data_IF_701922093551
#
_entry.id   IF_701922093551
#
_cell.length_a   1.000
_cell.length_b   1.000
_cell.length_c   1.000
_cell.angle_alpha   90.00
_cell.angle_beta   90.00
_cell.angle_gamma   90.00
#
_symmetry.space_group_name_H-M   'P 1'
#
loop_
_entity.id
_entity.type
_entity.pdbx_description
1 polymer ?
#
# COMPACT_ATOMS: atom_id res chain seq x y z
N UNK A 1 4.72 17.25 -1.25
CA UNK A 1 3.74 17.33 -0.20
C UNK A 1 2.31 17.54 -0.45
N UNK A 2 1.27 16.85 0.28
CA UNK A 2 0.07 17.40 0.06
C UNK A 2 -0.48 18.60 1.15
N UNK A 3 0.16 18.50 2.24
CA UNK A 3 0.33 19.44 3.24
C UNK A 3 0.96 20.61 4.23
N UNK A 4 1.13 21.68 4.03
CA UNK A 4 2.56 22.92 4.74
C UNK A 4 1.63 22.63 6.32
N UNK A 5 2.31 23.46 7.27
CA UNK A 5 2.20 23.65 8.25
C UNK A 5 1.28 25.49 7.92
N UNK A 6 0.21 26.31 8.03
CA UNK A 6 -0.57 27.48 8.07
C UNK A 6 -0.77 27.41 9.52
N UNK A 7 -0.36 28.49 10.03
CA UNK A 7 -1.13 29.31 11.71
C UNK A 7 -1.21 27.61 12.26
N UNK A 8 -0.35 26.88 12.76
CA UNK A 8 -0.51 25.69 13.08
C UNK A 8 -1.82 24.41 12.74
N UNK A 9 -2.43 24.74 11.58
CA UNK A 9 -2.95 23.65 11.01
C UNK A 9 -2.15 23.14 9.44
N UNK A 10 -2.95 21.79 9.25
CA UNK A 10 -2.31 21.57 8.10
C UNK A 10 -3.36 22.17 6.65
N UNK A 11 -2.45 22.67 5.49
CA UNK A 11 -3.24 23.12 4.35
C UNK A 11 -2.47 22.62 3.20
N UNK A 12 -3.20 22.28 2.38
CA UNK A 12 -3.18 22.30 0.85
C UNK A 12 -2.41 23.43 0.24
N UNK A 13 -1.70 22.98 -0.66
CA UNK A 13 -0.94 24.27 -1.25
C UNK A 13 -1.86 24.69 -2.74
N UNK A 14 -2.01 26.13 -2.29
CA UNK A 14 -2.98 27.34 -3.29
C UNK A 14 -2.07 28.39 -3.26
N UNK A 15 -1.68 29.06 -4.59
CA UNK A 15 -1.67 30.17 -4.82
C UNK A 15 -1.30 31.37 -3.99
N UNK A 16 0.05 32.04 -3.85
CA UNK A 16 -0.28 33.05 -3.05
C UNK A 16 0.43 32.43 -1.32
N UNK A 17 -0.22 31.16 -1.20
CA UNK A 17 0.24 30.75 0.22
C UNK A 17 1.71 30.75 0.72
N UNK A 18 2.06 30.93 1.83
CA UNK A 18 3.28 30.57 2.26
C UNK A 18 3.39 29.55 3.44
N UNK A 19 4.02 28.17 3.54
CA UNK A 19 3.54 27.21 5.09
C UNK A 19 5.02 26.58 5.16
N UNK A 20 5.21 25.99 6.14
CA UNK A 20 6.11 25.55 6.98
C UNK A 20 6.40 24.32 6.59
N UNK A 21 7.42 23.27 6.65
CA UNK A 21 7.62 21.77 6.51
C UNK A 21 7.24 21.73 7.69
N UNK A 22 6.78 20.38 7.87
CA UNK A 22 5.64 19.79 9.38
C UNK A 22 7.06 19.03 9.98
N UNK A 23 8.27 18.42 9.15
CA UNK A 23 9.20 17.98 9.67
C UNK A 23 10.42 18.98 9.87
N UNK A 24 10.68 19.58 9.48
CA UNK A 24 12.20 19.76 9.64
C UNK A 24 11.94 21.93 9.61
N UNK A 25 10.46 22.76 9.72
CA UNK A 25 9.83 23.73 9.81
C UNK A 25 10.74 24.96 8.63
N UNK A 26 11.44 24.34 8.05
CA UNK A 26 11.51 25.28 6.91
C UNK A 26 10.25 25.60 5.70
N UNK A 27 10.50 26.76 4.97
CA UNK A 27 9.79 27.58 4.16
C UNK A 27 9.31 26.49 3.13
N UNK A 28 7.90 26.35 2.60
CA UNK A 28 7.60 25.88 1.57
C UNK A 28 6.70 26.97 1.01
N UNK A 29 6.93 26.63 -0.44
CA UNK A 29 6.34 27.00 -1.09
C UNK A 29 5.19 26.28 -2.34
N UNK A 30 4.27 26.85 -2.56
CA UNK A 30 2.89 26.11 -3.44
C UNK A 30 3.54 26.18 -4.83
N UNK A 31 3.56 25.17 -5.17
CA UNK A 31 3.50 24.74 -6.55
C UNK A 31 2.35 24.50 -7.11
N UNK A 32 1.87 25.29 -8.58
CA UNK A 32 0.27 24.93 -8.70
C UNK A 32 -0.07 25.72 -10.01
N UNK A 33 0.77 24.58 -10.65
CA UNK A 33 0.78 24.79 -12.11
C UNK A 33 -0.40 23.89 -12.71
N UNK A 34 -0.65 23.80 -13.62
CA UNK A 34 -2.03 23.14 -14.41
C UNK A 34 -1.27 22.23 -15.34
N UNK A 35 -0.17 21.59 -14.97
CA UNK A 35 0.24 19.69 -15.20
C UNK A 35 0.77 19.26 -13.71
N UNK A 36 0.69 19.51 -13.15
CA UNK A 36 1.01 18.52 -11.70
C UNK A 36 0.15 18.76 -11.26
N UNK A 37 -0.09 18.05 -9.93
CA UNK A 37 -1.03 17.92 -9.13
C UNK A 37 -0.78 19.56 -7.80
N UNK A 38 -1.54 20.27 -7.72
CA UNK A 38 -0.76 21.36 -6.87
C UNK A 38 -0.55 20.68 -5.33
N UNK A 39 0.91 20.83 -4.63
CA UNK A 39 1.82 20.17 -4.07
C UNK A 39 2.98 21.49 -3.40
N UNK A 40 3.21 20.98 -2.06
CA UNK A 40 3.96 22.04 -1.48
C UNK A 40 5.38 21.59 -1.60
N UNK A 41 6.52 22.39 -2.02
CA UNK A 41 7.41 21.93 -1.71
C UNK A 41 8.86 23.18 -1.23
N UNK A 42 10.10 22.72 -1.01
CA UNK A 42 10.84 23.72 0.18
C UNK A 42 11.15 24.54 -1.11
N UNK A 43 11.51 25.87 -0.19
CA UNK A 43 11.73 27.03 -0.91
C UNK A 43 13.69 26.67 -1.39
N UNK A 44 14.09 26.64 0.00
CA UNK A 44 15.54 25.93 -0.65
C UNK A 44 16.02 24.39 -1.26
N UNK A 45 16.66 24.01 -1.97
CA UNK A 45 17.51 23.03 -3.00
C UNK A 45 17.22 21.65 -1.92
N UNK A 46 17.45 21.34 -0.61
CA UNK A 46 17.39 20.59 0.50
C UNK A 46 15.45 20.02 1.35
N UNK A 47 16.17 18.86 0.57
CA UNK A 47 14.61 17.86 0.58
C UNK A 47 14.90 17.81 2.33
N UNK A 48 14.40 17.63 3.29
CA UNK A 48 14.53 17.22 4.80
C UNK A 48 14.52 15.13 5.04
N UNK A 49 13.37 14.67 3.80
CA UNK A 49 13.12 13.76 3.57
C UNK A 49 14.09 12.87 2.48
N UNK A 50 14.68 12.22 2.72
CA UNK A 50 15.35 11.03 1.20
C UNK A 50 14.55 10.39 0.98
N UNK A 51 13.41 9.81 1.39
CA UNK A 51 12.64 9.07 0.94
C UNK A 51 11.39 9.57 0.22
N UNK A 52 11.44 10.66 0.04
CA UNK A 52 10.59 11.74 -0.66
C UNK A 52 9.99 11.32 -2.07
N UNK A 53 9.37 10.61 -2.58
CA UNK A 53 8.96 10.71 -3.92
C UNK A 53 7.73 11.45 -4.47
N UNK A 54 7.70 11.94 -5.80
CA UNK A 54 6.91 12.74 -6.49
C UNK A 54 5.22 12.35 -6.18
N UNK A 55 4.76 13.32 -5.36
CA UNK A 55 3.05 12.72 -5.50
C UNK A 55 2.60 12.63 -6.65
N UNK A 56 1.73 11.68 -7.12
CA UNK A 56 0.84 11.45 -8.42
C UNK A 56 -0.77 11.46 -7.80
N UNK A 57 -1.61 11.54 -8.55
CA UNK A 57 -3.01 12.08 -8.76
C UNK A 57 -3.53 10.36 -7.68
N UNK A 58 -2.83 9.52 -7.87
CA UNK A 58 -3.15 8.05 -7.47
C UNK A 58 -2.41 8.05 -6.07
N UNK A 59 -1.39 8.86 -5.55
CA UNK A 59 -0.85 8.66 -4.05
C UNK A 59 -2.26 9.84 -3.23
N UNK A 60 -2.73 10.30 -4.01
CA UNK A 60 -3.63 11.55 -3.52
C UNK A 60 -4.89 10.94 -3.17
N UNK A 61 -5.51 10.26 -4.04
CA UNK A 61 -6.24 9.54 -4.54
C UNK A 61 -6.74 8.51 -3.04
N UNK A 62 -5.16 7.74 -2.78
CA UNK A 62 -5.25 6.82 -1.32
C UNK A 62 -5.32 7.61 -0.55
N UNK A 63 -4.50 8.85 0.05
CA UNK A 63 -4.51 9.62 1.02
C UNK A 63 -6.08 9.95 0.97
N UNK A 64 -6.75 10.47 0.34
CA UNK A 64 -8.25 11.02 1.01
C UNK A 64 -8.96 10.45 1.26
N UNK A 65 -8.68 9.24 1.16
CA UNK A 65 -9.35 8.02 1.86
C UNK A 65 -9.72 8.31 3.50
N UNK A 66 -8.55 9.21 3.81
CA UNK A 66 -8.40 8.79 5.17
C UNK A 66 -8.77 10.04 6.06
N UNK A 67 -8.56 10.36 6.93
CA UNK A 67 -8.47 11.73 8.16
C UNK A 67 -7.47 12.54 7.73
N UNK A 68 -7.58 13.90 7.61
CA UNK A 68 -6.44 15.03 7.11
C UNK A 68 -4.96 14.14 8.14
N UNK A 69 -5.40 14.55 9.67
CA UNK A 69 -4.55 14.26 10.59
C UNK A 69 -3.92 12.75 10.69
N UNK A 70 -4.28 12.09 10.37
CA UNK A 70 -3.58 10.82 9.63
C UNK A 70 -2.58 10.86 8.53
N UNK A 71 -3.15 11.90 7.60
CA UNK A 71 -1.99 12.04 6.73
C UNK A 71 -1.13 12.75 6.48
N UNK A 72 0.18 12.65 6.02
CA UNK A 72 1.62 13.25 6.20
C UNK A 72 1.63 13.50 7.44
N UNK A 73 2.10 12.41 8.52
CA UNK A 73 2.41 12.21 9.87
C UNK A 73 4.21 12.21 10.09
N UNK A 74 4.59 13.27 10.53
CA UNK A 74 5.84 13.08 11.31
C UNK A 74 6.33 11.85 12.08
N UNK A 75 7.06 10.84 11.28
CA UNK A 75 7.50 10.18 12.49
C UNK A 75 9.09 10.59 12.99
N UNK A 76 9.28 10.02 14.20
CA UNK A 76 10.80 10.42 15.01
C UNK A 76 11.22 9.03 15.37
N UNK A 77 12.48 8.35 14.85
CA UNK A 77 12.94 7.41 15.60
C UNK A 77 13.62 8.05 16.81
N UNK A 78 14.46 7.12 17.76
CA UNK A 78 15.03 6.91 18.79
C UNK A 78 15.99 7.83 18.40
N UNK A 79 17.04 7.32 17.71
CA UNK A 79 18.26 8.33 17.16
C UNK A 79 18.29 9.80 16.58
N UNK A 80 16.76 10.16 16.62
CA UNK A 80 16.26 11.39 15.62
C UNK A 80 16.45 11.18 14.01
N UNK A 81 16.27 9.94 13.53
CA UNK A 81 15.45 10.17 12.21
C UNK A 81 14.36 10.20 12.13
N UNK A 82 13.95 11.45 10.74
CA UNK A 82 12.73 11.64 11.08
C UNK A 82 12.35 11.33 9.06
N UNK A 83 11.20 10.68 9.01
CA UNK A 83 10.68 10.53 7.63
C UNK A 83 8.94 11.02 8.21
N UNK A 84 8.35 11.56 6.86
CA UNK A 84 6.91 11.89 6.66
C UNK A 84 6.39 10.32 6.32
N UNK A 85 5.47 9.63 7.42
CA UNK A 85 4.40 8.68 6.81
C UNK A 85 3.33 9.22 6.13
N UNK A 86 2.82 8.49 4.83
CA UNK A 86 1.95 8.76 3.98
C UNK A 86 0.59 8.95 4.60
N UNK A 87 0.30 7.88 5.45
CA UNK A 87 -0.61 7.82 6.37
C UNK A 87 -0.11 7.34 7.54
N UNK A 88 -0.81 7.42 8.96
CA UNK A 88 -0.49 6.67 10.39
C UNK A 88 -2.10 7.10 11.15
N UNK A 89 -2.56 5.35 11.36
CA UNK A 89 -3.10 5.31 12.08
C UNK A 89 -3.36 6.21 13.99
N UNK A 90 -4.61 5.64 14.35
CA UNK A 90 -4.10 6.27 15.93
C UNK A 90 -3.69 5.01 16.96
N UNK A 91 -3.89 4.00 16.15
CA UNK A 91 -3.24 2.38 16.64
C UNK A 91 -1.71 2.31 16.42
N UNK A 92 -1.18 3.58 15.47
CA UNK A 92 0.01 3.73 14.91
C UNK A 92 0.64 2.90 13.99
N UNK A 93 -0.54 1.84 13.08
CA UNK A 93 -0.37 1.32 11.18
C UNK A 93 -0.10 2.80 10.68
N UNK A 94 0.99 2.49 10.36
CA UNK A 94 1.92 3.33 8.76
C UNK A 94 1.42 2.37 7.41
N UNK A 95 0.89 3.22 6.68
CA UNK A 95 0.53 3.34 5.04
C UNK A 95 1.37 3.79 4.33
N UNK A 96 2.16 3.41 3.57
CA UNK A 96 3.23 3.67 2.49
C UNK A 96 2.45 3.37 1.51
N UNK A 97 2.33 4.41 0.22
CA UNK A 97 1.97 4.53 -0.84
C UNK A 97 2.87 4.75 -2.08
N UNK A 98 3.24 3.43 -2.54
CA UNK A 98 4.39 3.04 -3.49
C UNK A 98 4.24 3.37 -5.02
N UNK A 99 4.32 4.40 -5.79
CA UNK A 99 4.52 4.34 -7.01
C UNK A 99 5.25 3.83 -7.82
N UNK A 100 6.81 4.36 -7.27
CA UNK A 100 7.67 4.58 -8.25
C UNK A 100 8.38 3.16 -7.96
N UNK A 101 9.79 2.71 -8.56
CA UNK A 101 10.90 1.73 -8.16
C UNK A 101 11.34 1.81 -6.86
N UNK A 102 11.25 0.70 -6.23
CA UNK A 102 11.96 1.36 -4.22
C UNK A 102 12.73 -0.07 -4.41
N UNK A 103 14.73 0.63 -4.34
CA UNK A 103 15.48 -0.62 -4.11
C UNK A 103 15.05 -1.58 -3.09
N UNK A 104 15.63 -2.26 -3.35
CA UNK A 104 15.85 -3.45 -1.83
C UNK A 104 16.35 -2.97 -0.77
N UNK A 105 17.36 -2.16 -0.87
CA UNK A 105 17.49 -1.53 0.41
C UNK A 105 17.11 -0.58 1.23
N UNK A 106 16.48 0.64 0.28
CA UNK A 106 15.79 1.37 0.93
C UNK A 106 14.37 1.09 1.54
N UNK A 107 13.80 0.02 0.87
CA UNK A 107 12.77 -0.65 0.93
C UNK A 107 13.28 -1.24 2.59
N UNK A 108 14.22 -1.97 2.74
CA UNK A 108 14.57 -2.42 3.65
C UNK A 108 15.20 -1.89 5.48
N UNK A 109 15.69 -0.36 5.02
CA UNK A 109 15.63 0.56 5.82
C UNK A 109 14.03 1.18 6.33
N UNK A 110 13.08 1.52 5.38
CA UNK A 110 11.84 1.83 5.73
C UNK A 110 11.27 1.03 6.44
N UNK A 111 11.15 -0.68 6.15
CA UNK A 111 10.50 -1.48 6.96
C UNK A 111 11.08 -1.53 8.33
N UNK A 112 12.38 -1.37 8.96
CA UNK A 112 13.01 -1.68 10.03
C UNK A 112 12.61 0.46 10.25
N UNK A 113 12.18 1.01 9.85
CA UNK A 113 12.23 2.30 10.34
C UNK A 113 10.87 2.31 11.04
N UNK A 114 9.96 1.76 10.48
CA UNK A 114 8.78 1.47 10.81
C UNK A 114 7.95 0.82 11.53
N UNK A 115 8.48 -0.31 11.64
CA UNK A 115 8.33 -1.54 11.71
C UNK A 115 7.30 -2.27 11.72
N UNK A 116 6.81 -3.67 12.60
CA UNK A 116 5.97 -4.67 11.85
C UNK A 116 4.43 -3.76 11.66
N UNK A 117 4.47 -2.87 12.22
CA UNK A 117 2.99 -2.10 11.67
C UNK A 117 3.32 -0.99 10.36
N UNK A 118 3.95 -1.58 9.25
CA UNK A 118 4.03 -1.32 8.00
C UNK A 118 2.98 -1.65 7.01
N UNK A 119 2.01 -0.93 6.62
CA UNK A 119 1.58 -1.93 5.24
C UNK A 119 2.10 -0.80 3.91
N UNK A 120 2.37 -1.74 2.82
CA UNK A 120 2.62 -0.89 1.48
C UNK A 120 1.63 -1.22 0.56
N UNK A 121 0.82 -0.10 0.11
CA UNK A 121 0.03 -0.14 -0.44
C UNK A 121 1.14 0.14 -2.01
N UNK A 122 0.87 -0.74 -3.06
CA UNK A 122 1.92 -0.77 -4.29
C UNK A 122 1.13 -0.30 -5.33
N UNK A 123 1.31 0.88 -6.24
CA UNK A 123 0.68 0.85 -7.55
C UNK A 123 1.60 0.50 -8.57
N UNK A 124 0.38 -1.25 -9.03
CA UNK A 124 0.56 -2.09 -9.62
C UNK A 124 0.63 -1.76 -11.25
N UNK A 125 0.10 -0.79 -11.62
CA UNK A 125 -0.27 -0.12 -12.95
C UNK A 125 1.12 0.98 -13.18
N UNK A 126 2.07 0.70 -12.53
CA UNK A 126 3.43 1.57 -12.63
C UNK A 126 4.21 1.54 -14.19
N UNK A 127 3.98 0.47 -14.86
CA UNK A 127 4.43 0.04 -15.97
C UNK A 127 3.28 -0.54 -16.98
N UNK A 128 3.33 0.05 -18.52
CA UNK A 128 2.49 -0.63 -19.11
C UNK A 128 2.76 -2.75 -18.88
N UNK A 129 3.79 -3.14 -18.88
CA UNK A 129 3.45 -4.31 -18.62
C UNK A 129 3.74 -5.14 -17.03
N UNK A 130 3.67 -4.31 -15.99
CA UNK A 130 3.70 -4.84 -14.48
C UNK A 130 2.10 -6.01 -14.70
N UNK A 131 1.04 -5.23 -14.87
CA UNK A 131 -0.44 -6.26 -14.89
C UNK A 131 0.08 -7.59 -15.70
N UNK A 132 0.90 -7.28 -16.77
CA UNK A 132 0.91 -8.37 -17.93
C UNK A 132 1.38 -9.77 -17.45
N UNK A 133 2.82 -9.31 -16.49
CA UNK A 133 3.75 -10.27 -15.62
C UNK A 133 2.77 -10.74 -14.62
N UNK A 134 2.18 -9.91 -13.83
CA UNK A 134 1.45 -10.87 -12.46
C UNK A 134 0.13 -11.61 -13.02
N UNK A 135 -0.77 -11.00 -14.18
CA UNK A 135 -1.38 -11.86 -14.45
C UNK A 135 -0.80 -13.28 -15.41
N UNK A 136 0.36 -13.27 -15.65
CA UNK A 136 0.75 -14.23 -15.83
C UNK A 136 1.02 -15.67 -14.83
N UNK A 137 1.80 -14.43 -13.71
CA UNK A 137 1.83 -15.61 -12.66
C UNK A 137 0.41 -16.15 -11.72
N UNK A 138 -0.48 -15.12 -11.87
CA UNK A 138 -1.71 -15.67 -11.17
C UNK A 138 -2.61 -16.38 -12.57
N UNK A 139 -2.51 -16.62 -13.49
CA UNK A 139 -2.69 -17.75 -14.72
C UNK A 139 -2.57 -19.40 -14.33
N UNK A 140 -0.54 -19.14 -14.17
CA UNK A 140 -0.40 -20.29 -13.67
C UNK A 140 -0.37 -20.94 -11.88
N UNK A 141 -0.96 -19.97 -10.95
CA UNK A 141 -0.97 -20.19 -9.38
C UNK A 141 -1.57 -21.63 -9.13
N UNK A 142 -1.97 -21.94 -8.51
CA UNK A 142 -2.90 -23.13 -8.18
C UNK A 142 -3.67 -22.32 -7.21
N UNK A 143 -4.92 -22.52 -7.41
CA UNK A 143 -6.31 -22.04 -6.46
C UNK A 143 -6.15 -22.42 -5.58
N UNK A 144 -6.43 -22.02 -3.82
CA UNK A 144 -6.59 -22.43 -3.07
C UNK A 144 -8.17 -22.09 -2.60
N UNK A 145 -8.85 -23.04 -2.36
CA UNK A 145 -10.07 -22.93 -2.25
C UNK A 145 -10.47 -22.73 -0.34
N UNK A 146 -10.40 -21.59 0.15
CA UNK A 146 -10.67 -20.87 1.36
C UNK A 146 -12.42 -21.25 1.81
N UNK A 147 -13.16 -21.71 0.97
CA UNK A 147 -14.64 -21.67 1.13
C UNK A 147 -15.25 -20.29 0.67
N UNK A 148 -15.08 -19.31 1.83
CA UNK A 148 -15.58 -17.96 1.59
C UNK A 148 -14.36 -16.79 0.39
N UNK A 149 -13.18 -17.74 0.53
CA UNK A 149 -11.88 -16.88 -0.02
C UNK A 149 -11.17 -17.60 -0.72
N UNK A 150 -10.86 -16.79 -1.54
CA UNK A 150 -9.47 -17.87 -2.08
C UNK A 150 -8.03 -17.03 -2.39
N UNK A 151 -6.99 -17.94 -2.17
CA UNK A 151 -5.83 -17.71 -2.46
C UNK A 151 -4.76 -18.29 -3.48
N UNK A 152 -4.34 -18.03 -4.16
CA UNK A 152 -3.65 -18.09 -5.31
C UNK A 152 -1.83 -18.61 -5.26
N UNK A 153 -1.70 -19.66 -4.68
CA UNK A 153 -0.24 -20.04 -4.51
C UNK A 153 0.36 -20.02 -5.74
N UNK A 154 1.46 -19.85 -5.46
CA UNK A 154 2.64 -19.77 -6.41
C UNK A 154 4.07 -19.64 -6.66
N UNK A 155 4.68 -20.72 -7.34
CA UNK A 155 5.68 -21.47 -7.10
C UNK A 155 7.19 -20.41 -7.75
N UNK A 156 7.04 -19.10 -8.39
CA UNK A 156 7.78 -18.94 -9.21
C UNK A 156 7.40 -17.02 -9.24
N UNK A 157 7.93 -16.06 -8.75
CA UNK A 157 7.90 -14.69 -9.02
C UNK A 157 8.77 -13.86 -9.77
N UNK A 158 7.88 -13.00 -10.58
CA UNK A 158 8.28 -12.29 -11.77
C UNK A 158 8.08 -10.68 -11.39
N UNK A 159 8.70 -10.05 -12.14
CA UNK A 159 8.40 -8.43 -12.17
C UNK A 159 7.97 -8.04 -10.52
N UNK A 160 6.86 -6.95 -10.40
CA UNK A 160 6.62 -6.34 -9.39
C UNK A 160 6.86 -7.22 -8.39
N UNK A 161 5.94 -8.44 -7.96
CA UNK A 161 6.10 -9.73 -7.02
C UNK A 161 7.39 -9.97 -6.85
N UNK A 162 8.59 -10.23 -8.23
CA UNK A 162 10.00 -10.45 -6.80
C UNK A 162 10.31 -8.83 -6.58
N UNK A 163 9.90 -7.60 -7.06
CA UNK A 163 10.74 -6.91 -6.36
C UNK A 163 10.44 -6.61 -4.18
N UNK A 164 9.22 -7.60 -4.21
CA UNK A 164 8.64 -7.43 -2.65
C UNK A 164 8.46 -8.51 -1.92
N UNK A 165 9.19 -9.40 -2.50
CA UNK A 165 9.32 -11.18 -1.99
C UNK A 165 10.09 -10.79 -0.44
N UNK A 166 11.18 -9.82 0.00
CA UNK A 166 11.55 -10.37 0.98
C UNK A 166 11.25 -9.26 2.10
N UNK A 167 10.09 -8.60 2.28
CA UNK A 167 9.28 -7.92 2.96
C UNK A 167 8.94 -8.95 4.11
N UNK A 168 9.10 -8.17 5.29
CA UNK A 168 7.81 -8.84 6.33
C UNK A 168 6.81 -7.90 6.42
N UNK A 169 5.99 -7.04 5.87
CA UNK A 169 5.60 -6.13 6.07
C UNK A 169 4.37 -6.64 5.27
N UNK A 170 3.19 -6.33 5.50
CA UNK A 170 1.83 -6.19 4.22
C UNK A 170 2.25 -5.36 3.03
N UNK A 171 2.08 -6.32 2.01
CA UNK A 171 2.23 -5.54 0.71
C UNK A 171 0.86 -6.17 -0.07
N UNK A 172 0.11 -5.13 -0.81
CA UNK A 172 -0.64 -4.73 -1.52
C UNK A 172 -0.44 -3.98 -2.96
N UNK A 173 -0.78 -5.05 -3.79
CA UNK A 173 -0.68 -4.55 -5.06
C UNK A 173 -2.13 -3.94 -5.64
N UNK A 174 -1.90 -2.67 -6.51
CA UNK A 174 -3.21 -2.02 -6.84
C UNK A 174 -3.36 -2.07 -8.01
N UNK A 175 -3.72 -2.99 -8.91
CA UNK A 175 -3.82 -2.75 -10.55
C UNK A 175 -5.67 -2.38 -10.56
N UNK A 176 -5.53 -1.24 -10.33
CA UNK A 176 -6.59 -0.26 -10.05
C UNK A 176 -7.74 -0.26 -11.75
N UNK A 177 -6.84 -0.20 -12.76
CA UNK A 177 -7.34 -0.18 -14.06
C UNK A 177 -7.45 -1.54 -15.11
N UNK A 178 -6.88 -2.76 -13.66
CA UNK A 178 -7.68 -3.77 -14.36
C UNK A 178 -8.36 -4.28 -13.44
N UNK A 179 -8.49 -4.53 -12.13
CA UNK A 179 -9.15 -4.90 -11.08
C UNK A 179 -9.48 -4.09 -10.32
N UNK A 180 -10.85 -4.01 -9.22
CA UNK A 180 -11.43 -4.11 -8.54
C UNK A 180 -10.64 -4.40 -7.11
N UNK A 181 -10.21 -5.45 -6.88
CA UNK A 181 -9.38 -5.89 -6.25
C UNK A 181 -7.95 -5.50 -5.87
N UNK A 182 -7.41 -5.12 -4.46
CA UNK A 182 -6.16 -5.25 -4.47
C UNK A 182 -5.52 -6.70 -4.16
N UNK A 183 -4.33 -6.68 -4.51
CA UNK A 183 -3.64 -8.32 -4.30
C UNK A 183 -2.72 -8.34 -3.08
N UNK A 184 -3.12 -8.79 -2.14
CA UNK A 184 -2.18 -8.89 -0.90
C UNK A 184 -1.43 -10.33 -1.14
N UNK A 185 0.25 -10.17 -1.03
CA UNK A 185 0.79 -10.87 -1.19
C UNK A 185 1.35 -11.44 0.74
N UNK A 186 1.31 -12.50 0.89
CA UNK A 186 1.62 -12.80 1.90
C UNK A 186 2.39 -14.20 1.83
N UNK A 187 3.67 -14.24 2.46
CA UNK A 187 4.50 -15.37 1.88
C UNK A 187 4.14 -15.89 0.05
N UNK A 188 3.79 -17.01 0.34
CA UNK A 188 3.97 -17.26 -1.61
C UNK A 188 2.23 -17.47 -1.96
N UNK A 189 1.47 -16.61 -0.96
CA UNK A 189 0.00 -16.50 -1.66
C UNK A 189 0.03 -15.01 -2.26
N UNK A 190 -1.02 -15.05 -3.18
CA UNK A 190 -1.85 -13.88 -3.49
C UNK A 190 -3.47 -14.13 -3.70
N UNK A 191 -3.51 -12.98 -2.21
CA UNK A 191 -4.96 -13.11 -2.33
C UNK A 191 -6.00 -12.20 -2.81
N UNK A 192 -6.91 -12.30 -3.30
CA UNK A 192 -7.10 -10.89 -3.83
C UNK A 192 -8.40 -9.97 -2.85
N UNK A 193 -8.31 -8.81 -2.18
CA UNK A 193 -8.87 -7.97 -0.86
C UNK A 193 -9.49 -7.04 -1.56
N UNK A 194 -11.11 -6.94 -1.71
CA UNK A 194 -11.94 -6.20 -1.94
C UNK A 194 -11.39 -4.70 -1.29
N UNK A 195 -10.80 -3.56 -2.06
CA UNK A 195 -10.52 -2.12 -2.16
C UNK A 195 -11.17 -1.29 -1.03
N UNK A 196 -12.32 -1.61 -1.24
CA UNK A 196 -13.49 -0.37 -0.06
C UNK A 196 -13.16 -1.51 1.36
N UNK A 197 -13.53 -2.57 1.06
CA UNK A 197 -13.45 -3.44 2.03
C UNK A 197 -12.09 -3.26 3.12
N UNK A 198 -10.76 -3.23 2.47
CA UNK A 198 -9.61 -2.88 2.93
C UNK A 198 -9.59 -1.34 3.08
N UNK A 199 -10.13 -0.13 2.84
CA UNK A 199 -9.86 1.18 3.60
C UNK A 199 -11.01 1.11 4.94
N UNK A 200 -12.61 0.02 5.00
CA UNK A 200 -13.08 0.48 5.67
C UNK A 200 -12.01 -0.41 7.16
N UNK A 201 -11.50 -1.41 7.00
CA UNK A 201 -10.46 -2.41 7.79
C UNK A 201 -9.71 -1.35 8.93
N UNK A 202 -9.25 -0.13 7.87
CA UNK A 202 -8.07 0.95 8.17
C UNK A 202 -8.98 1.75 9.07
N UNK A 203 -9.73 2.31 8.29
CA UNK A 203 -10.56 3.84 9.10
C UNK A 203 -11.24 2.69 10.48
N UNK A 204 -11.94 1.67 10.48
CA UNK A 204 -12.28 0.55 11.93
C UNK A 204 -11.48 0.59 12.49
N UNK A 205 -10.02 0.83 12.41
CA UNK A 205 -8.73 0.06 13.03
C UNK A 205 -8.49 -1.37 13.59
N UNK A 206 -8.77 -2.06 12.80
CA UNK A 206 -9.15 -3.15 12.61
C UNK A 206 -7.95 -4.25 11.81
N UNK A 207 -7.11 -3.36 11.60
CA UNK A 207 -5.46 -4.03 10.78
C UNK A 207 -4.98 -5.27 11.91
N UNK A 208 -4.92 -5.02 12.95
CA UNK A 208 -4.46 -6.14 13.71
C UNK A 208 -5.07 -7.25 13.85
N UNK A 209 -6.47 -7.40 13.74
CA UNK A 209 -7.56 -8.60 13.40
C UNK A 209 -7.34 -9.09 12.21
N UNK A 210 -7.40 -8.16 10.76
CA UNK A 210 -7.42 -8.69 10.14
C UNK A 210 -5.89 -9.14 9.44
N UNK A 211 -4.54 -8.61 10.11
CA UNK A 211 -3.70 -9.44 9.80
C UNK A 211 -3.70 -11.30 10.58
N UNK A 212 -4.11 -11.17 11.76
CA UNK A 212 -4.11 -11.89 12.65
C UNK A 212 -5.16 -13.35 12.04
N UNK A 213 -5.91 -12.86 11.24
CA UNK A 213 -6.95 -13.97 10.19
C UNK A 213 -6.21 -14.50 9.09
N UNK A 214 -5.38 -12.87 8.63
CA UNK A 214 -4.75 -13.88 7.27
C UNK A 214 -4.23 -14.48 7.20
N UNK A 215 -3.05 -14.28 8.46
CA UNK A 215 -2.03 -15.72 9.02
C UNK A 215 -2.20 -16.51 9.40
N UNK A 216 -2.99 -16.24 10.35
CA UNK A 216 -3.96 -18.16 10.77
C UNK A 216 -4.55 -18.84 9.88
N UNK A 217 -5.06 -17.97 8.55
CA UNK A 217 -5.54 -18.90 7.41
C UNK A 217 -5.00 -19.56 6.54
N UNK A 218 -3.50 -18.83 6.81
CA UNK A 218 -2.64 -19.42 5.39
C UNK A 218 -1.24 -19.58 6.29
N UNK A 219 -1.09 -19.79 7.25
CA UNK A 219 -0.08 -20.27 7.88
C UNK A 219 0.26 -22.04 7.87
N UNK A 220 -1.49 -22.85 7.91
CA UNK A 220 -1.46 -24.42 7.45
C UNK A 220 -0.72 -25.03 6.12
N UNK A 221 -1.03 -23.78 5.31
CA UNK A 221 -0.85 -24.43 3.64
C UNK A 221 0.61 -23.64 3.30
N UNK A 222 1.26 -24.36 2.73
CA UNK A 222 2.09 -24.22 1.93
C UNK A 222 2.16 -24.55 0.54
N UNK A 223 2.93 -23.52 -0.54
CA UNK A 223 2.50 -23.28 -1.83
C UNK A 223 2.88 -24.75 -2.59
N UNK A 224 3.61 -25.68 -1.73
CA UNK A 224 4.32 -26.87 -2.59
C UNK A 224 3.62 -28.24 -2.21
N UNK A 225 2.48 -27.27 -0.58
CA UNK A 225 1.93 -29.02 -0.57
C UNK A 225 0.19 -28.40 0.04
N UNK A 226 0.10 -28.04 -1.26
CA UNK A 226 -1.77 -27.28 -1.55
C UNK A 226 -2.55 -28.77 -1.25
N UNK A 227 -2.90 -29.63 -0.50
CA UNK A 227 -3.63 -30.29 0.23
C UNK A 227 -5.58 -29.80 -0.08
N UNK A 228 -6.24 -30.33 -0.10
CA UNK A 228 -7.26 -29.88 -0.13
C UNK A 228 -7.84 -30.00 1.52
N UNK A 229 -8.41 -28.56 1.73
CA UNK A 229 -8.84 -28.48 3.03
C UNK A 229 -10.18 -28.48 3.09
N UNK A 230 -10.46 -29.06 4.33
CA UNK A 230 -12.55 -29.44 4.56
C UNK A 230 -12.92 -28.27 4.90
N UNK A 231 -14.13 -27.70 4.36
CA UNK A 231 -14.90 -27.12 4.65
C UNK A 231 -15.41 -26.20 5.87
N UNK A 232 -15.05 -27.26 7.12
CA UNK A 232 -16.25 -26.86 7.83
C UNK A 232 -15.49 -25.94 9.04
N UNK A 233 -13.93 -25.62 9.02
CA UNK A 233 -13.15 -24.38 9.59
C UNK A 233 -13.76 -23.31 9.51
N UNK A 234 -13.84 -22.17 8.78
CA UNK A 234 -13.56 -20.85 8.86
C UNK A 234 -14.99 -20.02 8.55
N UNK A 235 -14.83 -19.41 9.72
CA UNK A 235 -15.69 -18.08 9.84
C UNK A 235 -15.17 -17.11 9.71
N UNK A 236 -14.39 -16.59 8.52
CA UNK A 236 -13.97 -15.50 8.00
C UNK A 236 -15.27 -14.59 7.52
N UNK A 237 -15.57 -12.99 7.65
CA UNK A 237 -16.67 -12.96 7.78
C UNK A 237 -16.69 -12.52 5.72
N UNK A 238 -18.27 -12.68 5.29
CA UNK A 238 -18.33 -13.14 3.77
C UNK A 238 -17.87 -11.68 3.14
N UNK A 239 -17.33 -10.87 3.93
CA UNK A 239 -17.02 -9.54 3.50
C UNK A 239 -15.97 -9.49 3.07
N UNK A 240 -14.87 -10.16 3.19
CA UNK A 240 -13.25 -9.83 3.45
C UNK A 240 -12.77 -10.40 2.34
N UNK A 241 -13.27 -11.03 0.98
CA UNK A 241 -12.85 -11.67 -0.14
C UNK A 241 -14.29 -12.25 -0.80
N UNK A 242 -14.15 -11.28 -1.98
CA UNK A 242 -15.05 -11.30 -3.27
C UNK A 242 -14.12 -11.59 -4.79
N UNK A 243 -14.40 -13.05 -4.98
CA UNK A 243 -14.11 -13.42 -6.27
C UNK A 243 -14.60 -12.96 -7.06
N UNK A 244 -14.06 -11.98 -8.00
CA UNK A 244 -14.76 -11.29 -9.24
C UNK A 244 -14.84 -12.50 -10.43
N UNK A 245 -15.81 -12.92 -10.75
CA UNK A 245 -15.88 -13.50 -11.54
C UNK A 245 -15.88 -13.54 -13.18
N UNK A 246 -15.41 -12.27 -13.63
CA UNK A 246 -14.87 -11.74 -14.74
C UNK A 246 -13.66 -11.94 -15.34
N UNK A 247 -12.61 -12.32 -14.49
CA UNK A 247 -11.52 -12.71 -14.65
C UNK A 247 -11.05 -13.79 -15.52
N UNK A 248 -12.04 -14.75 -15.59
CA UNK A 248 -12.18 -16.21 -16.03
C UNK A 248 -12.70 -15.95 -17.56
N UNK A 249 -12.89 -14.64 -18.13
CA UNK A 249 -12.61 -14.74 -19.87
C UNK A 249 -12.13 -13.40 -20.39
N UNK A 250 -11.15 -12.61 -20.18
CA UNK A 250 -10.84 -11.66 -20.92
C UNK A 250 -9.84 -12.79 -22.41
N UNK A 251 -9.86 -12.35 -22.86
CA UNK A 251 -9.53 -12.84 -24.30
C UNK A 251 -8.13 -11.63 -24.53
N UNK A 252 -7.06 -12.61 -23.96
CA UNK A 252 -5.96 -11.40 -24.69
C UNK A 252 -5.81 -11.29 -26.06
N UNK A 253 -6.20 -9.68 -26.59
CA UNK A 253 -5.33 -9.39 -27.54
C UNK A 253 -4.29 -8.64 -28.09
#
# INVERSE_FOLDING_TARGET
MKYAILDGNKAEAKPGLKGQCPSCGSELIPRCGNIKIHHWAHKSVKMCDNWWENETQWHRDWKNHFPVEWQEVVQIAEDGEKHIADVKTSEGWVIEFQHSYLKDEERELRDRFYGPKLVWVVDGDRTKTSFKKFSKVLGASKVLDLGKASAHGFMSMTGILNDWKKTSCLVLFDFKDYTEDLWLLFNEFLVPINRSFFIEVIKESKLNGFYEDISSLLAPHKPNKLEKINKNRLMIDSRLIRVNPRIRRGRIF
#
